data_IF_401770521555
#
_entry.id   IF_401770521555
#
_cell.length_a   1.000
_cell.length_b   1.000
_cell.length_c   1.000
_cell.angle_alpha   90.00
_cell.angle_beta   90.00
_cell.angle_gamma   90.00
#
_symmetry.space_group_name_H-M   'P 1'
#
loop_
_entity.id
_entity.type
_entity.pdbx_description
1 polymer ?
#
# COMPACT_ATOMS: atom_id res chain seq x y z
N UNK A 1 -0.65 30.74 5.18
CA UNK A 1 -1.10 31.33 3.43
C UNK A 1 -2.85 31.02 4.08
N UNK A 2 -3.24 32.27 3.57
CA UNK A 2 -5.09 33.24 3.62
C UNK A 2 -5.73 32.01 3.99
N UNK A 3 -5.76 31.28 2.76
CA UNK A 3 -6.93 30.27 2.37
C UNK A 3 -6.29 28.41 2.81
N UNK A 4 -6.36 28.22 3.88
CA UNK A 4 -5.45 26.57 3.80
C UNK A 4 -6.72 25.62 3.18
N UNK A 5 -8.11 25.71 3.10
CA UNK A 5 -8.93 24.66 2.32
C UNK A 5 -8.58 24.83 1.19
N UNK A 6 -8.39 25.92 0.25
CA UNK A 6 -7.87 26.05 -1.08
C UNK A 6 -6.51 25.77 -1.49
N UNK A 7 -5.57 26.04 -0.57
CA UNK A 7 -4.35 25.38 -1.16
C UNK A 7 -4.39 23.77 -0.58
N UNK A 8 -4.58 23.14 0.07
CA UNK A 8 -5.00 21.92 0.38
C UNK A 8 -5.95 21.44 -0.49
N UNK A 9 -6.21 21.44 -1.10
CA UNK A 9 -7.38 20.61 -2.19
C UNK A 9 -6.59 20.93 -3.24
N UNK A 10 -6.29 22.14 -3.48
CA UNK A 10 -5.14 22.69 -4.55
C UNK A 10 -3.95 21.30 -4.63
N UNK A 11 -3.44 21.12 -3.53
CA UNK A 11 -2.43 19.91 -3.35
C UNK A 11 -3.00 18.63 -3.19
N UNK A 12 -4.35 18.51 -2.95
CA UNK A 12 -4.82 16.84 -3.05
C UNK A 12 -5.07 16.58 -4.61
N UNK A 13 -5.13 17.33 -5.24
CA UNK A 13 -5.39 17.43 -6.67
C UNK A 13 -4.86 17.41 -7.46
N UNK A 14 -2.79 17.84 -7.25
CA UNK A 14 -1.88 17.63 -7.81
C UNK A 14 -1.67 16.40 -7.50
N UNK A 15 -1.32 15.79 -6.12
CA UNK A 15 -1.39 14.70 -6.01
C UNK A 15 -1.94 13.41 -6.77
N UNK A 16 -3.08 13.60 -7.07
CA UNK A 16 -3.85 12.99 -7.59
C UNK A 16 -3.39 12.99 -9.29
N UNK A 17 -3.10 14.01 -9.79
CA UNK A 17 -2.95 13.78 -10.70
C UNK A 17 -1.34 13.48 -11.24
N UNK A 18 -0.81 13.59 -10.84
CA UNK A 18 0.83 12.73 -10.77
C UNK A 18 0.65 10.83 -10.19
N UNK A 19 -1.04 11.09 -9.60
CA UNK A 19 -1.08 8.76 -9.70
C UNK A 19 -1.04 8.84 -8.58
N UNK A 20 -1.01 9.35 -7.77
CA UNK A 20 -1.27 8.98 -6.63
C UNK A 20 -2.96 8.75 -6.05
N UNK A 21 -3.28 7.23 -5.79
CA UNK A 21 -4.33 6.71 -5.59
C UNK A 21 -5.22 6.75 -4.54
N UNK A 22 -4.21 7.04 -2.77
CA UNK A 22 -4.49 7.39 -1.97
C UNK A 22 -4.07 8.27 -1.28
N UNK A 23 -4.71 9.59 -0.93
CA UNK A 23 -4.50 10.71 -0.18
C UNK A 23 -4.93 10.70 1.54
N UNK A 24 -4.11 11.06 1.78
CA UNK A 24 -4.73 11.46 2.99
C UNK A 24 -4.65 12.84 3.71
N UNK A 25 -5.69 13.33 4.79
CA UNK A 25 -4.70 14.91 5.31
C UNK A 25 -4.51 14.69 6.95
N UNK A 26 -3.36 14.68 7.21
CA UNK A 26 -2.56 15.46 8.65
C UNK A 26 -3.45 16.75 9.15
N UNK A 27 -4.02 17.25 9.90
CA UNK A 27 -4.21 18.22 10.96
C UNK A 27 -3.98 18.15 11.88
N UNK A 28 -3.48 19.18 12.56
CA UNK A 28 -2.58 19.26 14.17
C UNK A 28 -4.78 19.44 14.95
N UNK A 29 -4.68 19.33 15.99
CA UNK A 29 -6.23 18.96 16.50
C UNK A 29 -6.64 19.93 16.66
N UNK A 30 -5.73 21.70 17.10
CA UNK A 30 -6.66 22.62 17.52
C UNK A 30 -6.80 23.32 16.01
N UNK A 31 -5.88 23.42 14.83
CA UNK A 31 -6.26 23.75 13.73
C UNK A 31 -7.95 22.93 12.76
N UNK A 32 -7.98 21.79 13.18
CA UNK A 32 -8.96 21.60 12.84
C UNK A 32 -10.07 22.34 12.03
N UNK A 33 -10.78 22.80 13.69
CA UNK A 33 -11.62 23.63 13.12
C UNK A 33 -11.67 24.83 12.09
N UNK A 34 -10.27 25.52 12.63
CA UNK A 34 -9.83 27.28 11.75
C UNK A 34 -9.59 26.85 10.58
N UNK A 35 -9.09 26.03 10.31
CA UNK A 35 -8.60 25.65 8.52
C UNK A 35 -10.10 24.95 7.91
N UNK A 36 -10.80 24.14 8.49
CA UNK A 36 -11.85 23.71 8.00
C UNK A 36 -12.19 23.45 6.71
N UNK A 37 -11.02 22.40 6.59
CA UNK A 37 -10.49 22.02 5.41
C UNK A 37 -11.86 20.87 4.85
N UNK A 38 -11.27 21.03 3.52
CA UNK A 38 -12.37 19.92 3.19
C UNK A 38 -12.35 18.49 2.72
N UNK A 39 -12.47 17.83 4.44
CA UNK A 39 -12.26 16.51 4.16
C UNK A 39 -12.92 15.48 3.52
N UNK A 40 -13.59 15.71 2.56
CA UNK A 40 -14.02 14.88 1.93
C UNK A 40 -13.59 14.45 0.45
N UNK A 41 -12.15 15.28 0.12
CA UNK A 41 -11.52 15.23 -0.84
C UNK A 41 -10.15 14.63 -0.58
N UNK A 42 -9.59 13.87 0.79
CA UNK A 42 -9.17 12.94 0.96
C UNK A 42 -9.75 11.62 1.21
N UNK A 43 -8.78 10.28 0.86
CA UNK A 43 -9.50 9.38 1.18
C UNK A 43 -9.40 9.00 2.46
N UNK A 44 -8.58 9.51 3.60
CA UNK A 44 -8.76 9.04 4.85
C UNK A 44 -8.06 10.48 5.89
N UNK A 45 -8.61 10.58 7.00
CA UNK A 45 -8.43 11.77 8.14
C UNK A 45 -7.39 11.35 9.39
N UNK A 46 -6.24 12.15 9.50
CA UNK A 46 -5.65 11.50 9.91
C UNK A 46 -5.10 12.97 11.20
N UNK A 47 -5.29 12.27 12.57
CA UNK A 47 -5.53 13.71 13.64
C UNK A 47 -4.51 13.21 14.93
N UNK A 48 -3.44 14.02 15.18
CA UNK A 48 -3.04 13.80 16.56
C UNK A 48 -3.81 14.31 17.64
N UNK A 49 -3.55 13.80 18.93
CA UNK A 49 -4.26 14.33 20.55
C UNK A 49 -3.41 12.75 21.33
N UNK A 50 -2.87 13.88 22.00
CA UNK A 50 -1.93 12.78 23.43
C UNK A 50 -2.44 13.31 24.78
N UNK A 51 -2.18 12.09 25.83
CA UNK A 51 -2.14 12.60 26.93
C UNK A 51 -0.80 12.81 27.12
N UNK A 52 -1.45 13.83 28.07
CA UNK A 52 0.06 14.57 28.90
C UNK A 52 0.97 13.31 29.25
N UNK A 53 0.99 12.38 29.62
CA UNK A 53 1.63 11.19 30.29
C UNK A 53 2.30 10.78 28.73
N UNK A 54 2.12 10.84 27.69
CA UNK A 54 2.56 10.90 26.68
C UNK A 54 1.86 8.53 26.75
N UNK A 55 1.22 7.87 27.62
CA UNK A 55 1.11 6.61 27.08
C UNK A 55 -0.42 6.37 26.92
N UNK A 56 -1.29 7.00 27.83
CA UNK A 56 -2.67 7.10 27.33
C UNK A 56 -3.75 7.69 26.35
N UNK A 57 -4.23 6.66 26.14
CA UNK A 57 -5.17 7.02 24.57
C UNK A 57 -5.96 8.02 24.54
N UNK A 58 -6.42 9.22 24.64
CA UNK A 58 -7.55 10.17 24.63
C UNK A 58 -7.82 10.05 23.62
N UNK A 59 -9.51 9.96 23.10
CA UNK A 59 -10.73 10.60 22.14
C UNK A 59 -10.17 11.70 21.07
N UNK A 60 -9.72 12.05 20.24
CA UNK A 60 -10.17 12.99 19.02
C UNK A 60 -11.47 13.56 19.24
N UNK A 61 -11.36 15.33 19.30
CA UNK A 61 -13.21 15.05 19.22
C UNK A 61 -13.89 15.72 17.97
N UNK A 62 -12.69 15.36 16.71
CA UNK A 62 -12.82 15.26 15.20
C UNK A 62 -12.73 13.43 15.00
N UNK A 63 -13.51 13.67 13.63
CA UNK A 63 -13.44 12.19 13.13
C UNK A 63 -12.42 12.36 12.48
N UNK A 64 -11.60 11.05 12.53
CA UNK A 64 -10.56 10.62 11.62
C UNK A 64 -10.69 8.96 11.44
N UNK A 65 -10.05 8.64 10.74
CA UNK A 65 -9.58 6.99 10.38
C UNK A 65 -8.42 6.46 11.32
N UNK A 66 -7.32 7.53 11.25
CA UNK A 66 -6.12 7.58 11.95
C UNK A 66 -5.88 8.84 13.06
N UNK A 67 -5.61 8.13 14.57
CA UNK A 67 -4.88 9.22 15.11
C UNK A 67 -3.44 8.83 15.44
N UNK A 68 -2.78 10.02 15.49
CA UNK A 68 -1.55 9.91 16.29
C UNK A 68 -1.29 10.31 17.80
N UNK A 69 -1.89 9.23 18.79
CA UNK A 69 -1.93 8.97 19.83
C UNK A 69 -0.94 9.72 21.16
N UNK A 70 0.63 9.48 20.68
CA UNK A 70 1.69 10.18 21.39
C UNK A 70 2.99 10.45 19.82
N UNK A 71 3.61 11.34 20.81
CA UNK A 71 4.98 11.68 20.21
C UNK A 71 6.16 10.77 20.94
N UNK A 72 5.81 10.21 22.22
CA UNK A 72 6.87 9.61 23.05
C UNK A 72 6.54 8.62 23.19
N UNK A 73 6.17 7.84 22.13
CA UNK A 73 6.68 6.29 21.88
C UNK A 73 7.80 5.31 22.05
N UNK A 74 7.95 4.67 22.54
CA UNK A 74 9.25 3.68 22.15
C UNK A 74 8.93 2.26 21.73
N UNK A 75 9.54 1.80 20.74
CA UNK A 75 9.62 1.00 19.87
C UNK A 75 11.23 0.19 19.82
N UNK A 76 11.49 -1.23 19.98
CA UNK A 76 12.72 -1.90 20.29
C UNK A 76 13.30 -1.37 18.77
N UNK A 77 14.74 -1.23 18.50
CA UNK A 77 15.10 -1.19 17.71
C UNK A 77 15.09 0.06 16.68
N UNK A 78 14.11 1.44 17.78
CA UNK A 78 14.59 2.61 17.24
C UNK A 78 14.61 3.69 18.44
N UNK A 79 16.08 4.10 18.27
CA UNK A 79 16.64 5.18 19.44
C UNK A 79 15.44 6.38 19.20
N UNK A 80 14.97 7.18 20.01
CA UNK A 80 14.95 8.12 20.83
C UNK A 80 13.25 7.73 20.93
N UNK A 81 12.28 8.82 20.89
CA UNK A 81 10.51 8.81 20.69
C UNK A 81 10.45 8.76 19.38
N UNK A 82 9.39 8.02 19.53
CA UNK A 82 8.53 7.70 17.81
C UNK A 82 7.33 8.08 18.39
N UNK A 83 6.70 8.79 16.89
CA UNK A 83 5.11 8.86 16.65
C UNK A 83 4.22 7.52 16.85
N UNK A 84 3.28 7.09 17.64
CA UNK A 84 2.52 5.62 17.81
C UNK A 84 1.22 6.28 17.30
N UNK A 85 0.88 5.64 16.27
CA UNK A 85 -0.80 5.87 15.41
C UNK A 85 -1.60 4.14 15.67
N UNK A 86 -2.48 4.64 15.95
CA UNK A 86 -3.63 3.69 16.03
C UNK A 86 -5.01 3.94 14.82
N UNK A 87 -5.61 3.12 14.40
CA UNK A 87 -7.23 2.95 13.52
C UNK A 87 -7.89 3.72 14.29
N UNK A 88 -8.49 4.25 14.33
CA UNK A 88 -10.20 5.81 14.46
C UNK A 88 -11.16 5.39 14.20
N UNK A 89 -11.00 5.07 12.96
CA UNK A 89 -12.57 5.34 11.82
C UNK A 89 -12.65 4.09 11.16
N UNK A 90 -13.30 4.30 9.72
CA UNK A 90 -13.68 3.13 9.05
C UNK A 90 -12.36 2.95 7.86
N UNK A 91 -11.55 3.23 8.31
CA UNK A 91 -10.30 2.28 7.58
C UNK A 91 -9.59 1.20 7.92
N UNK A 92 -9.74 0.36 7.55
CA UNK A 92 -8.80 -1.02 8.00
C UNK A 92 -7.55 -1.05 7.86
N UNK A 93 -6.82 -1.72 8.70
CA UNK A 93 -5.23 -1.92 8.67
C UNK A 93 -4.92 -2.40 7.29
N UNK A 94 -5.85 -3.41 6.52
CA UNK A 94 -5.93 -3.99 5.20
C UNK A 94 -6.01 -2.69 4.30
N UNK A 95 -6.83 -2.34 4.27
CA UNK A 95 -7.00 -0.64 3.36
C UNK A 95 -5.33 -0.12 3.09
N UNK A 96 -4.81 0.35 4.41
CA UNK A 96 -3.90 1.56 4.60
C UNK A 96 -2.50 0.27 4.24
N UNK A 97 -2.64 -0.66 3.91
CA UNK A 97 -1.42 -1.76 3.71
C UNK A 97 -1.94 -2.24 2.17
N UNK A 98 -2.44 -1.97 1.33
CA UNK A 98 -3.13 -2.38 0.11
C UNK A 98 -3.61 -3.21 -0.04
N UNK A 99 -4.10 -4.33 0.96
CA UNK A 99 -4.23 -5.45 0.98
C UNK A 99 -5.94 -5.79 0.66
N UNK A 100 -6.69 -4.68 0.72
CA UNK A 100 -8.07 -4.91 0.16
C UNK A 100 -8.34 -5.67 -1.19
N UNK A 101 -9.60 -6.01 -1.15
CA UNK A 101 -10.09 -7.33 -1.99
C UNK A 101 -9.64 -7.67 -3.18
N UNK A 102 -8.35 -8.82 -3.33
CA UNK A 102 -8.28 -9.44 -4.52
C UNK A 102 -9.34 -10.35 -4.48
N UNK A 103 -10.95 -9.79 -5.31
CA UNK A 103 -12.23 -11.12 -5.49
C UNK A 103 -11.56 -12.13 -5.58
N UNK A 104 -12.35 -12.96 -5.39
CA UNK A 104 -11.71 -14.64 -5.29
C UNK A 104 -11.50 -15.09 -6.98
N UNK A 105 -10.10 -14.66 -7.31
CA UNK A 105 -10.23 -14.16 -8.75
C UNK A 105 -10.23 -16.02 -9.30
N UNK A 106 -11.08 -16.22 -9.88
CA UNK A 106 -11.76 -17.45 -10.78
C UNK A 106 -10.88 -17.84 -11.81
N UNK A 107 -10.08 -19.10 -11.80
CA UNK A 107 -8.67 -19.37 -12.51
C UNK A 107 -9.35 -18.62 -13.79
N UNK A 108 -8.49 -18.01 -14.47
CA UNK A 108 -8.42 -17.42 -16.13
C UNK A 108 -8.65 -18.90 -16.39
N UNK A 109 -9.30 -18.99 -17.67
CA UNK A 109 -9.67 -20.19 -18.65
C UNK A 109 -8.99 -20.73 -19.55
N UNK A 110 -7.92 -19.40 -19.57
CA UNK A 110 -6.80 -19.63 -21.39
C UNK A 110 -5.34 -20.05 -19.97
N UNK A 111 -5.01 -21.62 -20.75
CA UNK A 111 -3.76 -22.14 -20.50
C UNK A 111 -2.78 -20.98 -21.28
N UNK A 112 -1.64 -20.98 -20.70
CA UNK A 112 -0.57 -20.44 -21.03
C UNK A 112 -0.02 -19.19 -20.43
N UNK A 113 1.07 -18.15 -21.07
CA UNK A 113 1.73 -17.81 -20.39
C UNK A 113 1.37 -15.86 -20.63
N UNK A 114 1.54 -14.69 -19.61
CA UNK A 114 1.66 -13.75 -19.77
C UNK A 114 3.15 -13.42 -20.92
N UNK A 115 2.76 -12.72 -21.83
CA UNK A 115 3.73 -12.39 -23.33
C UNK A 115 4.38 -10.99 -23.01
N UNK A 116 3.69 -10.20 -22.31
CA UNK A 116 3.85 -8.30 -22.34
C UNK A 116 4.45 -8.26 -20.65
N UNK A 117 4.55 -7.03 -20.64
CA UNK A 117 5.09 -6.47 -19.31
C UNK A 117 3.82 -6.21 -18.75
N UNK A 118 3.27 -6.16 -17.34
CA UNK A 118 2.01 -5.96 -16.29
C UNK A 118 2.72 -5.05 -15.24
N UNK A 119 2.15 -4.01 -14.56
CA UNK A 119 1.99 -3.72 -13.16
C UNK A 119 2.85 -4.59 -12.08
N UNK A 120 1.58 -5.32 -11.75
CA UNK A 120 1.34 -6.43 -10.56
C UNK A 120 0.93 -7.71 -10.79
N UNK A 121 1.48 -7.98 -9.97
CA UNK A 121 0.30 -9.90 -9.49
C UNK A 121 0.13 -10.39 -8.30
N UNK A 122 -0.81 -10.87 -8.73
CA UNK A 122 -0.62 -11.44 -7.37
C UNK A 122 -1.37 -13.33 -7.55
N UNK A 123 0.09 -14.03 -6.54
CA UNK A 123 -0.59 -15.80 -6.73
C UNK A 123 -1.82 -16.32 -6.42
N UNK A 124 -1.94 -17.36 -7.46
CA UNK A 124 -2.81 -17.78 -7.38
C UNK A 124 -2.86 -19.33 -6.75
N UNK A 125 -1.23 -19.90 -6.71
CA UNK A 125 -0.68 -20.94 -5.73
C UNK A 125 0.53 -20.61 -4.72
N UNK A 126 0.72 -21.21 -3.87
CA UNK A 126 2.28 -21.20 -3.43
C UNK A 126 3.27 -21.26 -4.84
N UNK A 127 4.33 -20.17 -4.65
CA UNK A 127 5.59 -20.50 -6.04
C UNK A 127 6.40 -19.55 -5.17
N UNK A 128 7.47 -20.12 -6.23
CA UNK A 128 8.99 -19.52 -5.59
C UNK A 128 9.55 -18.29 -6.69
N UNK A 129 10.37 -17.65 -5.90
CA UNK A 129 10.98 -16.37 -6.71
C UNK A 129 12.54 -16.88 -6.66
N UNK A 130 13.05 -17.14 -8.10
CA UNK A 130 14.42 -17.62 -8.35
C UNK A 130 15.44 -16.53 -8.37
N UNK A 131 16.76 -17.29 -8.15
CA UNK A 131 17.80 -16.33 -8.50
C UNK A 131 17.91 -15.71 -10.05
N UNK A 132 17.67 -17.23 -11.09
CA UNK A 132 17.81 -17.35 -12.92
C UNK A 132 16.42 -17.28 -13.13
N UNK A 133 16.35 -17.27 -14.61
CA UNK A 133 14.97 -16.84 -15.58
C UNK A 133 14.69 -18.84 -15.96
N UNK A 134 15.80 -19.90 -15.88
CA UNK A 134 15.75 -20.91 -15.68
C UNK A 134 15.34 -21.68 -14.26
N UNK A 135 15.01 -20.99 -13.20
CA UNK A 135 14.64 -21.21 -11.68
C UNK A 135 15.38 -22.42 -11.11
N UNK A 136 16.70 -22.57 -11.40
CA UNK A 136 18.17 -23.64 -10.93
C UNK A 136 17.39 -23.34 -9.18
N UNK A 137 17.41 -22.13 -8.90
CA UNK A 137 18.18 -22.02 -7.51
C UNK A 137 17.34 -20.74 -6.98
N UNK A 138 15.79 -21.56 -5.95
CA UNK A 138 15.20 -21.23 -5.41
C UNK A 138 15.40 -20.03 -4.44
N UNK A 139 15.29 -18.52 -4.16
CA UNK A 139 15.59 -17.47 -3.31
C UNK A 139 14.90 -17.56 -2.13
N UNK A 140 13.56 -17.31 -2.37
CA UNK A 140 12.28 -17.39 -1.51
C UNK A 140 10.76 -17.82 -2.36
N UNK A 141 10.45 -18.18 -1.07
CA UNK A 141 9.13 -18.55 -1.22
C UNK A 141 8.01 -18.29 -0.76
N UNK A 142 6.63 -17.66 -1.83
CA UNK A 142 5.82 -16.91 -1.49
C UNK A 142 4.35 -17.81 -1.48
N UNK A 143 3.66 -17.50 -0.47
CA UNK A 143 2.12 -17.79 -0.24
C UNK A 143 1.23 -17.69 -1.70
N UNK A 144 0.54 -18.56 -1.67
CA UNK A 144 -0.86 -18.23 -2.45
C UNK A 144 -1.53 -16.90 -2.00
N UNK A 145 -1.93 -15.92 -2.61
CA UNK A 145 -2.12 -14.47 -2.81
C UNK A 145 -1.49 -13.69 -2.18
N UNK A 146 -0.15 -14.12 -2.50
CA UNK A 146 1.19 -12.99 -2.05
C UNK A 146 1.28 -12.13 -3.65
N UNK A 147 0.90 -10.54 -3.08
CA UNK A 147 1.17 -9.73 -4.35
C UNK A 147 2.71 -9.23 -4.57
N UNK A 148 3.21 -9.22 -6.13
CA UNK A 148 4.08 -8.75 -5.92
C UNK A 148 4.68 -7.55 -7.12
N UNK A 149 5.19 -6.98 -7.38
CA UNK A 149 5.47 -5.55 -8.17
C UNK A 149 6.08 -6.38 -9.59
N UNK A 150 6.00 -6.32 -10.63
CA UNK A 150 6.50 -6.52 -11.76
C UNK A 150 7.51 -5.40 -12.62
N UNK A 151 8.55 -5.83 -12.55
CA UNK A 151 9.60 -4.60 -13.10
C UNK A 151 9.56 -4.58 -14.55
N UNK A 152 9.87 -6.32 -14.94
CA UNK A 152 10.02 -6.65 -16.44
C UNK A 152 9.66 -7.77 -16.97
N UNK A 153 9.96 -8.24 -18.23
CA UNK A 153 9.72 -9.84 -18.49
C UNK A 153 10.54 -9.92 -19.04
N UNK A 154 11.69 -11.55 -18.83
CA UNK A 154 12.46 -12.02 -19.71
C UNK A 154 11.77 -13.30 -20.48
N UNK A 155 13.03 -13.72 -20.86
CA UNK A 155 12.10 -14.87 -21.90
C UNK A 155 14.16 -15.82 -21.64
N UNK A 156 12.99 -17.26 -21.40
CA UNK A 156 14.32 -18.73 -21.13
C UNK A 156 15.23 -18.50 -22.78
N UNK A 157 16.14 -19.45 -22.67
CA UNK A 157 16.40 -19.69 -24.24
C UNK A 157 15.48 -20.29 -25.03
N UNK A 158 14.40 -21.18 -24.34
CA UNK A 158 13.40 -21.63 -25.27
C UNK A 158 11.91 -20.52 -25.20
N UNK A 159 12.37 -19.41 -25.24
CA UNK A 159 11.51 -18.49 -25.51
C UNK A 159 10.26 -18.45 -24.17
N UNK A 160 10.16 -19.18 -23.03
CA UNK A 160 9.05 -19.37 -22.27
C UNK A 160 9.69 -17.87 -21.42
N UNK A 161 8.39 -17.14 -21.36
CA UNK A 161 8.77 -15.99 -20.40
C UNK A 161 8.73 -16.39 -18.49
N UNK A 162 8.98 -15.33 -18.21
CA UNK A 162 9.55 -14.94 -16.55
C UNK A 162 9.33 -13.35 -16.00
N UNK A 163 8.42 -12.95 -15.27
CA UNK A 163 8.19 -12.21 -14.62
C UNK A 163 9.54 -11.47 -14.34
N UNK A 164 10.01 -10.71 -13.94
CA UNK A 164 11.00 -10.07 -12.96
C UNK A 164 10.51 -8.94 -12.11
N UNK A 165 10.95 -9.38 -11.03
CA UNK A 165 10.08 -8.77 -9.66
C UNK A 165 11.59 -8.54 -8.92
N UNK A 166 10.90 -7.93 -7.53
CA UNK A 166 12.27 -7.38 -6.47
C UNK A 166 12.54 -8.45 -6.01
N UNK A 167 13.78 -8.96 -6.02
CA UNK A 167 14.46 -10.47 -5.64
C UNK A 167 14.78 -11.69 -6.59
N UNK A 168 14.25 -11.28 -7.63
CA UNK A 168 14.77 -12.49 -8.99
C UNK A 168 13.49 -12.63 -9.77
N UNK A 169 12.99 -13.45 -10.61
CA UNK A 169 12.60 -13.91 -11.65
C UNK A 169 11.36 -15.09 -11.22
N UNK A 170 10.35 -14.78 -11.37
CA UNK A 170 9.01 -15.58 -11.06
C UNK A 170 8.41 -16.09 -12.28
N UNK A 171 7.69 -17.19 -12.06
CA UNK A 171 7.12 -17.59 -13.10
C UNK A 171 5.60 -16.82 -13.68
N UNK A 172 5.50 -16.73 -15.25
CA UNK A 172 4.61 -15.95 -15.69
C UNK A 172 3.32 -16.42 -16.40
N UNK A 173 3.45 -18.14 -15.85
CA UNK A 173 2.09 -18.72 -16.18
C UNK A 173 0.56 -18.12 -15.37
N UNK A 174 -0.37 -18.21 -16.61
CA UNK A 174 -1.54 -18.18 -15.96
C UNK A 174 -2.47 -18.90 -15.31
N UNK A 175 -2.01 -20.37 -14.74
CA UNK A 175 -2.34 -21.15 -14.00
C UNK A 175 -2.15 -20.35 -12.41
N UNK A 176 -0.91 -20.08 -12.53
CA UNK A 176 -0.16 -19.71 -11.29
C UNK A 176 -0.63 -18.23 -10.29
N UNK A 177 -0.48 -17.32 -11.37
CA UNK A 177 -0.41 -15.94 -11.40
C UNK A 177 -1.47 -15.41 -12.10
N UNK A 178 -1.70 -14.35 -11.75
CA UNK A 178 -2.87 -13.43 -12.41
C UNK A 178 -1.76 -11.99 -12.29
N UNK A 179 -1.53 -11.47 -13.26
CA UNK A 179 -1.01 -9.70 -13.77
C UNK A 179 -1.81 -8.95 -13.95
N UNK A 180 -1.82 -7.76 -13.63
CA UNK A 180 -2.32 -6.71 -14.05
C UNK A 180 -2.15 -5.45 -14.02
N UNK A 181 -2.53 -4.86 -14.89
CA UNK A 181 -1.81 -3.25 -14.50
C UNK A 181 -2.65 -2.03 -13.69
N UNK A 182 -1.82 -1.52 -12.84
CA UNK A 182 -2.95 -0.73 -12.10
C UNK A 182 -2.83 0.81 -12.81
N UNK A 183 -3.97 1.05 -13.13
CA UNK A 183 -5.08 1.86 -13.67
C UNK A 183 -4.72 3.77 -12.71
#
# INVERSE_FOLDING_TARGET
>A
MSDMKAGTNAFIAELRRLGAKKVGVYVAHHLYSEFNLDYSKADFVWIPRYANDGVSVIKTDYPCDLQQYTDKGKIAGIAGNVDLNRLNGTKTLDWFLGKEDVKSVSKPVNQGYYTKKYDRLVSLTDFGVYEDKEFKKELKSHKKGTKLDIIDIARTKNGTPRFIVCGGYCMANRKYVKAYTVK
#
